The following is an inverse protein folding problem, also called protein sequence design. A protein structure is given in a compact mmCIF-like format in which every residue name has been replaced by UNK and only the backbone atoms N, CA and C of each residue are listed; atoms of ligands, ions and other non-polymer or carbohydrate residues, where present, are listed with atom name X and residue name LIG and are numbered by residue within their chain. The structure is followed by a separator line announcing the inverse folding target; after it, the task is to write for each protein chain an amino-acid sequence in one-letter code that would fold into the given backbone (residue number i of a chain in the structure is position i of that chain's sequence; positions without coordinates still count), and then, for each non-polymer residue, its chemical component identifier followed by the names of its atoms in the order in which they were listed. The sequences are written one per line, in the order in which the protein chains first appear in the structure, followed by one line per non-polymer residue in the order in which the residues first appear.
data_IF_334904250515
#
_entry.id   IF_334904250515
#
_cell.length_a   1.000
_cell.length_b   1.000
_cell.length_c   1.000
_cell.angle_alpha   90.00
_cell.angle_beta   90.00
_cell.angle_gamma   90.00
#
_symmetry.space_group_name_H-M   'P 1'
#
loop_
_entity.id
_entity.type
_entity.pdbx_description
1 polymer ?
#
# COMPACT_ATOMS: atom_id res chain seq x y z
N UNK A 1 -43.44 -11.94 -15.54
CA UNK A 1 -42.62 -11.09 -15.09
C UNK A 1 -42.56 -10.34 -17.18
N UNK A 2 -42.42 -9.04 -16.68
CA UNK A 2 -42.23 -8.01 -17.71
C UNK A 2 -40.52 -8.33 -18.34
N UNK A 3 -40.96 -8.25 -19.80
CA UNK A 3 -39.28 -8.78 -20.28
C UNK A 3 -38.35 -7.33 -20.36
N UNK A 4 -38.57 -6.15 -20.06
CA UNK A 4 -38.51 -4.99 -19.83
C UNK A 4 -37.81 -5.34 -18.70
N UNK A 5 -38.09 -5.65 -17.01
CA UNK A 5 -37.44 -5.89 -15.99
C UNK A 5 -36.15 -6.68 -16.12
N UNK A 6 -36.55 -7.86 -16.76
CA UNK A 6 -35.56 -8.94 -16.99
C UNK A 6 -34.54 -8.30 -17.85
N UNK A 7 -34.40 -7.73 -18.53
CA UNK A 7 -33.44 -6.99 -19.50
C UNK A 7 -32.65 -6.05 -18.25
N UNK A 8 -33.45 -5.38 -17.46
CA UNK A 8 -32.86 -4.40 -16.83
C UNK A 8 -31.83 -5.30 -15.70
N UNK A 9 -32.92 -6.14 -15.16
CA UNK A 9 -31.65 -6.83 -14.12
C UNK A 9 -30.58 -7.72 -14.37
N UNK A 10 -30.71 -8.25 -15.97
CA UNK A 10 -29.41 -8.82 -16.46
C UNK A 10 -28.78 -7.73 -16.58
N UNK A 11 -28.47 -6.84 -17.17
CA UNK A 11 -27.64 -5.45 -17.58
C UNK A 11 -27.16 -4.94 -16.74
N UNK A 12 -27.98 -5.21 -14.96
CA UNK A 12 -27.58 -4.47 -13.81
C UNK A 12 -26.88 -5.78 -13.36
N UNK A 13 -26.84 -7.19 -12.96
CA UNK A 13 -26.45 -7.97 -12.72
C UNK A 13 -24.85 -7.78 -13.43
N UNK A 14 -24.72 -7.78 -14.85
CA UNK A 14 -23.34 -7.69 -15.29
C UNK A 14 -22.71 -6.42 -14.68
N UNK A 15 -23.24 -5.63 -14.82
CA UNK A 15 -22.39 -4.19 -13.89
C UNK A 15 -21.90 -4.45 -12.38
N UNK A 16 -22.84 -5.20 -11.68
CA UNK A 16 -23.03 -5.14 -10.36
C UNK A 16 -21.79 -6.51 -9.90
N UNK A 17 -21.59 -7.65 -10.76
CA UNK A 17 -20.11 -8.28 -10.82
C UNK A 17 -19.02 -7.50 -11.45
N UNK A 18 -18.48 -6.53 -12.40
CA UNK A 18 -17.59 -6.12 -12.43
C UNK A 18 -16.93 -5.03 -11.58
N UNK A 19 -18.83 -4.75 -11.13
CA UNK A 19 -18.21 -3.96 -9.41
C UNK A 19 -17.81 -4.75 -8.43
N UNK A 20 -18.36 -6.39 -8.23
CA UNK A 20 -17.96 -6.63 -7.28
C UNK A 20 -16.60 -7.26 -7.57
N UNK A 21 -16.06 -7.51 -8.72
CA UNK A 21 -14.66 -7.97 -9.21
C UNK A 21 -14.12 -6.57 -8.94
N UNK A 22 -14.52 -5.52 -8.92
CA UNK A 22 -13.42 -4.29 -8.74
C UNK A 22 -13.44 -4.23 -7.45
N UNK A 23 -14.15 -4.45 -6.33
CA UNK A 23 -13.72 -4.01 -4.87
C UNK A 23 -13.14 -4.96 -4.59
N UNK A 24 -12.75 -6.50 -5.22
CA UNK A 24 -12.79 -7.77 -4.91
C UNK A 24 -10.84 -7.30 -5.17
N UNK A 25 -10.59 -6.78 -6.02
CA UNK A 25 -9.05 -6.20 -5.81
C UNK A 25 -8.68 -4.62 -5.50
N UNK A 26 -10.28 -3.92 -4.90
CA UNK A 26 -9.08 -3.04 -4.28
C UNK A 26 -9.09 -3.41 -3.08
N UNK A 27 -9.47 -4.52 -2.57
CA UNK A 27 -9.02 -5.28 -1.00
C UNK A 27 -8.55 -6.37 -0.86
N UNK A 28 -8.07 -7.02 -2.26
CA UNK A 28 -7.07 -8.17 -2.23
C UNK A 28 -5.66 -7.67 -2.40
N UNK A 29 -5.60 -7.20 -3.34
CA UNK A 29 -4.36 -6.20 -3.75
C UNK A 29 -3.68 -5.63 -2.77
N UNK A 30 -4.02 -4.67 -2.08
CA UNK A 30 -3.29 -3.98 -0.59
C UNK A 30 -3.05 -5.14 0.15
N UNK A 31 -3.98 -6.13 0.51
CA UNK A 31 -3.50 -7.23 1.30
C UNK A 31 -2.45 -8.15 0.81
N UNK A 32 -2.48 -8.65 -0.12
CA UNK A 32 -1.13 -9.36 -0.64
C UNK A 32 -0.43 -8.69 -0.59
N UNK A 33 0.11 -7.65 -1.26
CA UNK A 33 0.99 -6.81 -1.04
C UNK A 33 1.45 -6.35 0.45
N UNK A 34 0.72 -6.49 1.22
CA UNK A 34 1.10 -5.93 2.71
C UNK A 34 1.61 -7.07 3.39
N UNK A 35 1.02 -8.03 3.06
CA UNK A 35 1.05 -9.68 3.89
C UNK A 35 2.89 -10.11 2.89
N UNK A 36 2.90 -9.93 1.39
CA UNK A 36 4.72 -10.24 0.92
C UNK A 36 5.87 -9.38 1.42
N UNK A 37 5.42 -8.08 1.62
CA UNK A 37 5.96 -6.89 2.43
C UNK A 37 6.35 -7.69 3.49
N UNK A 38 5.15 -8.06 4.52
CA UNK A 38 5.61 -8.28 5.95
C UNK A 38 6.66 -9.70 6.26
N UNK A 39 6.41 -10.58 5.04
CA UNK A 39 7.69 -11.73 5.14
C UNK A 39 8.27 -11.49 4.53
N UNK A 40 8.36 -10.00 3.67
CA UNK A 40 9.47 -10.44 3.01
C UNK A 40 11.08 -9.41 4.19
N UNK A 41 10.16 -8.58 4.68
CA UNK A 41 10.94 -7.81 6.01
C UNK A 41 11.45 -8.79 6.85
N UNK A 42 10.99 -9.74 7.50
CA UNK A 42 10.68 -10.69 8.27
C UNK A 42 12.42 -11.60 7.93
N UNK A 43 11.92 -11.90 6.52
CA UNK A 43 13.53 -12.21 6.37
C UNK A 43 14.29 -12.07 6.14
N UNK A 44 14.34 -10.66 5.42
CA UNK A 44 15.63 -10.04 5.43
C UNK A 44 16.43 -9.43 6.65
N UNK A 45 15.29 -8.92 7.62
CA UNK A 45 15.80 -8.70 8.92
C UNK A 45 16.63 -8.03 9.14
N UNK A 46 16.84 -6.40 8.11
CA UNK A 46 17.79 -5.75 8.00
C UNK A 46 17.67 -4.62 9.73
N UNK A 47 19.07 -4.42 9.99
CA UNK A 47 18.73 -3.21 11.38
C UNK A 47 18.00 -1.68 11.16
N UNK A 48 17.61 -1.42 12.12
CA UNK A 48 16.56 -0.19 12.23
C UNK A 48 17.85 0.77 12.76
N UNK A 49 17.99 2.39 11.98
CA UNK A 49 18.80 3.28 12.15
C UNK A 49 18.99 3.62 14.09
N UNK A 50 17.79 3.63 14.75
CA UNK A 50 18.07 4.01 16.13
C UNK A 50 19.07 2.33 17.02
N UNK A 51 18.89 1.13 16.21
CA UNK A 51 19.59 0.10 16.90
C UNK A 51 21.18 0.61 16.49
N UNK A 52 21.83 1.55 16.24
CA UNK A 52 23.13 2.15 15.67
C UNK A 52 23.77 2.33 17.45
N UNK A 53 24.50 2.38 17.37
CA UNK A 53 25.30 3.15 19.07
C UNK A 53 25.63 4.67 18.49
N UNK A 54 24.97 4.93 19.88
CA UNK A 54 24.92 6.61 20.08
C UNK A 54 23.47 7.04 19.15
N UNK A 55 23.10 6.51 18.48
CA UNK A 55 21.54 6.83 17.94
C UNK A 55 20.52 7.02 18.75
N UNK A 56 20.13 8.30 18.90
CA UNK A 56 18.89 8.44 19.70
C UNK A 56 17.79 8.94 18.68
N UNK A 57 16.73 7.80 19.20
CA UNK A 57 15.51 8.03 17.55
C UNK A 57 14.67 9.25 18.78
N UNK A 58 13.66 9.84 17.43
CA UNK A 58 12.89 11.21 17.86
C UNK A 58 11.73 10.37 18.85
N UNK A 59 11.25 9.54 18.76
CA UNK A 59 10.33 8.78 19.47
C UNK A 59 11.01 7.10 19.74
N UNK A 60 11.18 7.03 21.09
CA UNK A 60 11.41 5.61 21.60
C UNK A 60 10.50 4.61 20.79
N UNK A 61 11.38 3.45 20.42
CA UNK A 61 10.89 2.54 20.07
C UNK A 61 11.90 0.83 20.50
N UNK A 62 10.90 -0.07 20.81
CA UNK A 62 12.00 -1.83 21.40
C UNK A 62 12.25 -2.45 19.89
N UNK A 63 11.21 -2.51 19.08
CA UNK A 63 10.97 -3.25 17.76
C UNK A 63 12.96 -3.20 17.16
N UNK A 64 13.04 -4.52 16.87
CA UNK A 64 14.62 -4.49 16.71
C UNK A 64 14.35 -5.41 15.62
N UNK A 65 15.17 -4.38 14.51
CA UNK A 65 15.48 -5.46 12.75
C UNK A 65 14.71 -5.24 11.96
N UNK A 66 14.14 -5.60 11.19
CA UNK A 66 12.91 -5.54 10.20
C UNK A 66 12.63 -4.38 9.64
N UNK A 67 13.45 -3.60 8.78
CA UNK A 67 13.61 -2.27 8.64
C UNK A 67 13.47 -1.98 7.24
N UNK A 68 13.88 -3.24 6.26
CA UNK A 68 13.35 -3.00 4.77
C UNK A 68 12.65 -4.10 4.70
N UNK A 69 12.05 -3.81 3.14
CA UNK A 69 11.01 -2.11 3.23
C UNK A 69 10.44 -1.93 4.14
N UNK A 70 10.09 -0.65 4.80
CA UNK A 70 8.75 0.13 5.32
C UNK A 70 7.70 -0.58 5.09
N UNK A 71 6.80 -0.99 5.80
CA UNK A 71 5.38 -1.23 6.33
C UNK A 71 4.46 -0.03 5.64
N UNK A 72 4.88 0.77 6.62
CA UNK A 72 3.88 2.33 6.67
C UNK A 72 4.28 2.53 5.11
N UNK A 73 5.24 3.13 4.68
CA UNK A 73 5.71 3.02 2.96
C UNK A 73 5.04 2.32 2.12
N UNK A 74 5.11 1.13 2.28
CA UNK A 74 4.59 0.16 1.67
C UNK A 74 2.92 0.10 1.34
N UNK A 75 2.03 0.30 2.86
CA UNK A 75 1.26 0.14 2.80
C UNK A 75 0.43 1.34 2.27
N UNK A 76 1.15 2.49 2.71
CA UNK A 76 1.14 4.35 2.33
C UNK A 76 0.96 4.12 0.86
N UNK A 77 1.72 3.68 -0.24
CA UNK A 77 2.09 3.74 -1.62
C UNK A 77 0.90 2.62 -2.25
N UNK A 78 0.60 1.62 -1.71
CA UNK A 78 -0.40 0.79 -2.22
C UNK A 78 -1.63 1.50 -2.01
N UNK A 79 -2.30 1.56 -1.30
CA UNK A 79 -3.59 2.40 -0.60
C UNK A 79 -3.73 4.00 -2.29
N UNK A 80 -2.36 4.35 -2.06
CA UNK A 80 -2.42 5.36 -2.97
C UNK A 80 -2.42 4.96 -4.50
N UNK A 81 -1.92 3.70 -5.05
CA UNK A 81 -2.21 3.37 -6.22
C UNK A 81 -3.78 3.12 -6.52
N UNK A 82 -4.04 2.28 -5.41
CA UNK A 82 -5.62 1.80 -5.49
C UNK A 82 -6.65 3.05 -5.75
N UNK A 83 -6.03 4.14 -4.69
CA UNK A 83 -6.96 5.48 -5.46
C UNK A 83 -6.85 6.10 -6.39
N UNK A 84 -5.61 6.43 -6.64
CA UNK A 84 -5.28 6.60 -8.22
C UNK A 84 -6.33 6.47 -9.58
N UNK A 85 -6.46 4.62 -9.05
CA UNK A 85 -7.34 4.30 -9.91
C UNK A 85 -8.74 4.57 -10.35
N UNK A 86 -9.01 4.71 -9.10
CA UNK A 86 -10.45 4.71 -8.69
C UNK A 86 -11.16 7.02 -8.68
N UNK A 87 -10.47 7.48 -8.22
CA UNK A 87 -10.27 9.32 -8.61
C UNK A 87 -8.74 9.43 -8.64
N UNK A 88 -8.47 10.23 -9.82
CA UNK A 88 -7.21 10.63 -10.16
C UNK A 88 -6.38 11.75 -9.14
N UNK A 89 -7.81 12.51 -8.58
CA UNK A 89 -7.22 13.75 -8.16
C UNK A 89 -6.73 13.06 -6.35
N UNK A 90 -7.72 12.33 -6.22
CA UNK A 90 -7.79 11.91 -5.02
C UNK A 90 -6.40 10.78 -4.82
N UNK A 91 -6.35 10.18 -5.40
CA UNK A 91 -4.62 9.02 -6.02
C UNK A 91 -4.13 10.17 -5.72
N UNK A 92 -3.86 11.45 -6.21
CA UNK A 92 -2.72 12.07 -5.96
C UNK A 92 -2.29 12.60 -4.62
N UNK A 93 -3.51 13.09 -3.79
CA UNK A 93 -3.32 13.63 -2.53
C UNK A 93 -3.20 12.26 -1.90
N UNK A 94 -3.51 11.32 -1.86
CA UNK A 94 -2.90 10.24 -1.23
C UNK A 94 -0.84 9.71 -1.49
N UNK A 95 -0.56 10.20 -2.63
CA UNK A 95 0.54 10.03 -2.81
C UNK A 95 1.23 11.10 -2.39
N UNK A 96 0.78 12.37 -2.09
CA UNK A 96 1.33 13.11 -1.04
C UNK A 96 1.39 12.75 0.32
N UNK A 97 0.61 12.11 0.80
CA UNK A 97 0.60 11.94 1.96
C UNK A 97 1.16 10.54 2.26
N UNK A 98 1.22 9.90 1.29
CA UNK A 98 2.15 8.73 1.46
C UNK A 98 4.14 9.34 1.39
N UNK A 99 4.28 10.24 0.91
CA UNK A 99 5.33 10.70 0.92
C UNK A 99 5.22 11.48 2.26
N UNK A 100 4.58 12.00 2.72
CA UNK A 100 4.96 12.62 3.83
C UNK A 100 5.38 11.13 5.43
N UNK A 101 4.42 10.39 5.36
CA UNK A 101 4.49 9.48 5.37
C UNK A 101 5.80 8.51 5.75
N UNK A 102 6.99 8.74 4.46
CA UNK A 102 8.03 8.24 4.30
C UNK A 102 9.09 9.22 4.93
N UNK A 103 8.60 10.80 4.74
CA UNK A 103 9.74 11.34 5.67
C UNK A 103 9.41 11.59 7.05
N UNK A 104 8.60 11.02 7.72
CA UNK A 104 8.01 11.28 9.12
C UNK A 104 8.77 9.92 9.64
N UNK A 105 8.53 8.79 9.27
CA UNK A 105 9.43 7.63 9.17
C UNK A 105 11.15 7.33 9.15
N UNK A 106 11.66 8.42 8.50
CA UNK A 106 12.99 8.36 8.60
C UNK A 106 13.40 9.82 9.22
N UNK A 107 12.88 10.92 9.50
CA UNK A 107 13.01 11.75 10.49
C UNK A 107 13.16 11.21 11.97
N UNK A 108 12.18 10.42 12.18
CA UNK A 108 11.84 9.32 13.60
C UNK A 108 12.95 8.51 13.69
N UNK A 109 13.73 8.28 13.26
CA UNK A 109 14.43 7.31 13.14
C UNK A 109 14.35 5.82 12.84
N UNK A 110 13.11 5.93 12.84
CA UNK A 110 12.75 4.11 12.43
C UNK A 110 13.02 3.35 11.30
N UNK A 111 13.16 4.21 9.89
CA UNK A 111 13.82 3.68 8.72
C UNK A 111 14.98 4.21 8.09
N UNK A 112 15.51 3.56 6.98
CA UNK A 112 16.19 4.30 6.60
C UNK A 112 15.81 5.02 5.36
N UNK A 113 16.38 6.04 4.59
CA UNK A 113 15.59 6.38 3.31
C UNK A 113 15.65 5.33 2.00
N UNK A 114 16.88 4.06 2.21
CA UNK A 114 16.73 3.61 1.39
C UNK A 114 15.32 2.77 1.90
N UNK A 115 14.76 2.33 2.89
CA UNK A 115 13.87 1.38 3.38
C UNK A 115 12.23 1.94 3.06
N UNK A 116 12.29 3.19 2.92
CA UNK A 116 10.69 3.78 2.83
C UNK A 116 10.85 4.01 1.32
N UNK A 117 12.03 4.31 0.94
CA UNK A 117 11.45 4.71 -1.04
C UNK A 117 11.63 3.03 -1.68
N UNK A 118 12.41 1.64 -0.86
CA UNK A 118 11.58 0.62 -1.68
C UNK A 118 10.23 0.65 -1.17
N UNK A 119 10.36 0.28 0.06
CA UNK A 119 8.44 0.35 0.11
C UNK A 119 7.58 0.91 -0.46
N UNK A 120 7.70 2.23 -0.67
CA UNK A 120 6.92 3.29 -1.20
C UNK A 120 6.76 2.98 -2.98
N UNK A 121 8.13 2.45 -3.93
CA UNK A 121 8.02 1.86 -5.09
C UNK A 121 7.92 0.53 -4.93
N UNK A 122 7.92 -0.24 -4.18
CA UNK A 122 7.40 -1.42 -4.06
C UNK A 122 6.00 -1.40 -4.44
N UNK A 123 5.06 -0.78 -3.23
CA UNK A 123 3.84 -0.56 -2.44
C UNK A 123 3.07 0.03 -3.93
N UNK A 124 3.73 0.87 -4.83
CA UNK A 124 3.25 1.39 -5.35
C UNK A 124 3.11 0.91 -6.89
N UNK A 125 4.61 0.26 -7.21
CA UNK A 125 4.46 -0.29 -8.77
C UNK A 125 3.30 -1.79 -8.73
N UNK A 126 3.66 -2.66 -7.64
CA UNK A 126 2.29 -3.65 -7.26
C UNK A 126 1.22 -3.46 -6.98
N UNK A 127 0.63 -2.30 -6.60
CA UNK A 127 -0.43 -1.92 -6.57
C UNK A 127 -1.07 -1.33 -7.78
N UNK A 128 -0.31 -0.81 -8.42
CA UNK A 128 -0.69 -0.42 -9.89
C UNK A 128 -1.03 -1.21 -10.75
N UNK A 129 0.26 -2.21 -10.41
CA UNK A 129 -0.10 -3.69 -11.48
C UNK A 129 -1.34 -4.65 -10.96
N UNK A 130 -1.60 -4.79 -9.91
CA UNK A 130 -2.42 -5.23 -9.77
C UNK A 130 -4.06 -4.40 -9.63
N UNK A 131 -4.28 -3.46 -9.90
CA UNK A 131 -5.49 -2.71 -10.11
C UNK A 131 -5.43 -2.57 -11.67
N UNK A 132 -4.60 -2.03 -12.55
CA UNK A 132 -4.30 -2.10 -14.10
C UNK A 132 -4.39 -3.17 -14.82
N UNK A 133 -3.60 -4.35 -14.48
CA UNK A 133 -3.34 -5.35 -15.16
C UNK A 133 -4.16 -6.34 -14.98
N UNK A 134 -5.00 -6.92 -13.97
CA UNK A 134 -5.93 -7.81 -13.09
C UNK A 134 -7.06 -7.45 -13.81
#
# INVERSE_FOLDING_TARGET
LNVRWFRLLSANRAAALDFMQLIARAVFVPAFVFLGGTLLRARLNFPRPYEQPGFTPLVPKETHGKSFPSRHALSAAVLAAVWCYFYPAAGACMVVVALLICALRVLAGAHYVRDVAAGALLGFALGAAGMYLL
#
